data_IF_930455617818
#
_entry.id   IF_930455617818
#
_cell.length_a   1.000
_cell.length_b   1.000
_cell.length_c   1.000
_cell.angle_alpha   90.00
_cell.angle_beta   90.00
_cell.angle_gamma   90.00
#
_symmetry.space_group_name_H-M   'P 1'
#
loop_
_entity.id
_entity.type
_entity.pdbx_description
1 polymer ?
#
# COMPACT_ATOMS: atom_id res chain seq x y z
N UNK A 1 -3.57 15.00 -9.57
CA UNK A 1 -2.45 16.08 -9.44
C UNK A 1 -2.62 17.31 -11.12
N UNK A 2 -2.60 18.16 -9.98
CA UNK A 2 -3.13 19.00 -11.49
C UNK A 2 -1.36 19.16 -11.86
N UNK A 3 -1.06 19.42 -12.82
CA UNK A 3 0.50 19.87 -13.54
C UNK A 3 0.17 21.27 -13.87
N UNK A 4 0.81 22.34 -12.57
CA UNK A 4 0.85 23.63 -12.28
C UNK A 4 1.79 23.93 -13.77
N UNK A 5 1.14 24.16 -14.97
CA UNK A 5 2.23 24.87 -16.12
C UNK A 5 2.72 26.30 -15.52
N UNK A 6 3.37 26.54 -14.93
CA UNK A 6 3.87 27.91 -14.09
C UNK A 6 5.15 28.34 -15.33
N UNK A 7 4.28 28.70 -16.19
CA UNK A 7 5.26 29.45 -17.36
C UNK A 7 5.75 30.63 -16.63
N UNK A 8 7.39 31.17 -16.87
CA UNK A 8 8.28 31.98 -16.34
C UNK A 8 8.40 33.50 -17.10
N UNK A 9 7.89 33.04 -17.97
CA UNK A 9 7.93 33.58 -19.08
C UNK A 9 6.78 35.60 -18.97
N UNK A 10 5.40 34.39 -18.27
CA UNK A 10 4.76 35.17 -17.23
C UNK A 10 4.71 36.10 -16.26
N UNK A 11 5.97 36.27 -15.50
CA UNK A 11 6.02 36.64 -14.00
C UNK A 11 7.11 37.51 -14.38
N UNK A 12 6.97 38.31 -13.27
CA UNK A 12 8.33 39.64 -13.22
C UNK A 12 9.76 39.02 -12.36
N UNK A 13 10.48 39.19 -12.67
CA UNK A 13 12.01 38.43 -11.12
C UNK A 13 11.26 38.33 -10.04
N UNK A 14 10.74 39.18 -9.90
CA UNK A 14 10.17 39.10 -8.46
C UNK A 14 9.16 38.33 -7.95
N UNK A 15 7.80 38.48 -8.99
CA UNK A 15 6.77 37.70 -8.78
C UNK A 15 7.05 36.15 -8.87
N UNK A 16 7.88 35.71 -10.03
CA UNK A 16 9.06 34.55 -10.00
C UNK A 16 9.28 34.07 -8.79
N UNK A 17 10.38 35.25 -7.89
CA UNK A 17 10.92 34.52 -6.64
C UNK A 17 10.15 34.22 -5.72
N UNK A 18 8.92 34.89 -5.40
CA UNK A 18 7.96 34.72 -4.46
C UNK A 18 7.29 32.89 -5.08
N UNK A 19 7.15 32.47 -5.96
CA UNK A 19 6.18 31.63 -6.56
C UNK A 19 6.87 30.50 -6.18
N UNK A 20 8.65 30.40 -7.06
CA UNK A 20 9.70 29.74 -6.25
C UNK A 20 9.48 28.85 -5.19
N UNK A 21 9.46 29.87 -4.04
CA UNK A 21 9.57 29.77 -2.59
C UNK A 21 8.45 28.83 -2.15
N UNK A 22 7.26 28.81 -3.08
CA UNK A 22 6.29 28.15 -2.74
C UNK A 22 6.15 26.61 -3.70
N UNK A 23 6.87 26.26 -4.58
CA UNK A 23 7.07 25.31 -5.03
C UNK A 23 8.05 24.07 -4.11
N UNK A 24 7.67 23.24 -4.01
CA UNK A 24 8.10 21.72 -2.99
C UNK A 24 8.71 20.91 -3.95
N UNK A 25 8.28 20.91 -5.82
CA UNK A 25 8.53 19.88 -6.58
C UNK A 25 10.28 20.28 -7.22
N UNK A 26 11.34 19.44 -6.80
CA UNK A 26 12.95 19.68 -7.76
C UNK A 26 12.27 20.03 -9.19
N UNK A 27 11.65 18.54 -9.60
CA UNK A 27 11.78 18.28 -11.21
C UNK A 27 10.89 19.82 -12.18
N UNK A 28 10.18 20.28 -11.51
CA UNK A 28 9.11 21.87 -11.81
C UNK A 28 10.37 22.72 -11.83
N UNK A 29 11.07 23.04 -10.54
CA UNK A 29 11.90 24.05 -10.51
C UNK A 29 13.29 23.70 -11.23
N UNK A 30 13.77 22.98 -11.62
CA UNK A 30 14.70 22.30 -12.86
C UNK A 30 14.12 22.81 -14.21
N UNK A 31 13.12 22.38 -14.65
CA UNK A 31 12.45 23.03 -16.03
C UNK A 31 12.59 24.45 -15.80
N UNK A 32 12.01 25.03 -15.14
CA UNK A 32 12.34 26.58 -14.85
C UNK A 32 13.26 27.08 -14.87
N UNK A 33 14.84 26.45 -14.60
CA UNK A 33 15.74 26.73 -14.73
C UNK A 33 16.43 26.62 -16.01
N UNK A 34 15.96 25.67 -17.05
CA UNK A 34 16.30 25.22 -17.92
C UNK A 34 15.42 26.35 -18.90
N UNK A 35 14.31 26.64 -18.75
CA UNK A 35 13.13 27.72 -19.38
C UNK A 35 13.69 28.61 -19.41
N UNK A 36 14.25 29.62 -18.11
CA UNK A 36 14.76 30.58 -17.81
C UNK A 36 16.92 30.67 -18.61
N UNK A 37 17.21 29.65 -18.90
CA UNK A 37 18.50 29.79 -19.37
C UNK A 37 18.32 29.92 -20.85
N UNK A 38 17.53 29.24 -21.27
CA UNK A 38 17.35 29.14 -23.12
C UNK A 38 16.69 30.79 -23.45
N UNK A 39 15.63 31.66 -22.41
CA UNK A 39 14.90 32.06 -22.73
C UNK A 39 15.24 33.96 -22.60
N UNK A 40 15.52 34.02 -21.55
CA UNK A 40 15.61 35.16 -20.55
C UNK A 40 17.01 35.48 -20.26
N UNK A 41 17.93 34.73 -19.56
CA UNK A 41 19.31 34.65 -18.91
C UNK A 41 18.81 35.80 -17.46
N UNK A 42 17.78 35.89 -16.62
CA UNK A 42 17.60 36.91 -15.89
C UNK A 42 18.01 36.40 -14.50
N UNK A 43 19.36 36.52 -14.25
CA UNK A 43 20.13 36.03 -13.35
C UNK A 43 19.65 35.89 -11.47
N UNK A 44 18.58 37.53 -11.50
CA UNK A 44 18.22 36.95 -10.03
C UNK A 44 16.75 35.77 -9.95
N UNK A 45 16.35 35.46 -11.31
CA UNK A 45 15.21 34.79 -10.93
C UNK A 45 16.22 33.11 -10.96
N UNK A 46 17.32 33.22 -11.37
CA UNK A 46 17.96 31.81 -11.75
C UNK A 46 18.72 31.34 -10.05
N UNK A 47 19.18 32.50 -9.81
CA UNK A 47 19.30 32.31 -8.41
C UNK A 47 18.32 32.14 -7.07
N UNK A 48 16.85 32.69 -7.77
CA UNK A 48 15.84 32.16 -6.48
C UNK A 48 15.79 30.79 -7.24
N UNK A 49 15.84 30.09 -8.26
CA UNK A 49 15.62 28.68 -8.15
C UNK A 49 16.63 27.93 -7.78
N UNK A 50 17.79 28.29 -8.06
CA UNK A 50 18.95 27.25 -7.41
C UNK A 50 19.13 27.30 -6.22
N UNK A 51 19.10 28.27 -5.17
CA UNK A 51 18.85 28.49 -3.79
C UNK A 51 17.40 27.67 -3.75
N UNK A 52 16.38 27.44 -3.74
CA UNK A 52 15.18 26.62 -3.26
C UNK A 52 15.68 25.07 -4.03
N UNK A 53 16.31 24.66 -5.04
CA UNK A 53 16.41 23.33 -5.16
C UNK A 53 18.05 23.09 -4.46
N UNK A 54 18.54 23.96 -3.97
CA UNK A 54 19.60 23.65 -3.05
C UNK A 54 19.04 23.33 -1.49
N UNK A 55 18.07 24.10 -1.21
CA UNK A 55 17.80 23.83 0.42
C UNK A 55 16.77 22.61 -0.48
N UNK A 56 16.07 21.84 -1.27
CA UNK A 56 15.02 20.91 -1.46
C UNK A 56 16.18 19.41 -1.68
N UNK A 57 17.07 19.87 -1.89
CA UNK A 57 18.33 18.57 -1.88
C UNK A 57 18.82 18.08 -0.52
N UNK A 58 19.04 18.95 0.53
CA UNK A 58 19.63 19.18 1.78
C UNK A 58 18.23 18.50 2.42
N UNK A 59 16.76 18.93 2.02
CA UNK A 59 15.72 17.91 2.53
C UNK A 59 15.80 16.71 2.41
N UNK A 60 15.59 16.48 1.08
CA UNK A 60 15.84 14.83 0.30
C UNK A 60 16.86 14.49 0.73
N UNK A 61 18.45 14.73 1.37
CA UNK A 61 19.20 14.15 1.81
C UNK A 61 19.01 13.83 3.55
N UNK A 62 18.27 14.41 3.96
CA UNK A 62 17.84 14.57 5.62
C UNK A 62 16.68 13.32 5.79
N UNK A 63 16.03 13.59 4.65
CA UNK A 63 14.76 12.23 4.57
C UNK A 63 15.64 11.01 3.80
N UNK A 64 16.63 10.99 2.98
CA UNK A 64 17.20 10.04 2.78
C UNK A 64 17.52 9.12 3.71
N UNK A 65 18.41 9.56 4.95
CA UNK A 65 19.49 9.58 6.25
C UNK A 65 17.86 9.01 6.83
N UNK A 66 16.60 9.36 6.88
CA UNK A 66 15.75 9.06 7.94
C UNK A 66 15.37 7.41 7.33
N UNK A 67 14.86 7.04 6.25
CA UNK A 67 14.70 6.12 5.30
C UNK A 67 15.69 5.50 5.05
N UNK A 68 16.79 5.54 4.92
CA UNK A 68 18.29 4.45 5.37
C UNK A 68 18.56 3.52 6.27
N UNK A 69 17.67 4.37 7.40
CA UNK A 69 17.46 3.90 9.14
C UNK A 69 16.80 3.05 9.34
N UNK A 70 15.45 3.50 8.40
CA UNK A 70 13.86 2.66 8.59
C UNK A 70 14.37 1.22 7.72
N UNK A 71 14.80 1.37 6.76
CA UNK A 71 15.12 0.35 5.71
C UNK A 71 15.85 -0.65 6.70
N UNK A 72 17.19 -0.51 7.17
CA UNK A 72 17.87 -1.23 7.58
C UNK A 72 17.20 -1.39 9.17
N UNK A 73 16.71 -1.07 9.81
CA UNK A 73 15.45 -1.38 11.16
C UNK A 73 14.71 -2.03 10.61
N UNK A 74 14.22 -2.13 9.18
CA UNK A 74 12.96 -3.30 8.53
C UNK A 74 13.92 -4.37 8.23
N UNK A 75 14.81 -4.56 7.96
CA UNK A 75 15.80 -5.41 7.20
C UNK A 75 16.62 -6.39 8.10
N UNK A 76 16.65 -5.82 9.69
CA UNK A 76 16.68 -6.18 10.54
C UNK A 76 15.85 -6.82 11.52
N UNK A 77 14.60 -6.48 11.10
CA UNK A 77 13.21 -7.07 11.84
C UNK A 77 12.43 -7.65 10.66
N UNK A 78 13.27 -8.21 9.42
CA UNK A 78 12.62 -9.02 9.18
C UNK A 78 13.37 -10.34 8.68
N UNK A 79 15.22 -10.12 9.26
CA UNK A 79 16.12 -11.23 10.01
C UNK A 79 15.90 -11.46 11.03
N UNK A 80 14.78 -10.81 11.86
CA UNK A 80 14.11 -11.55 13.35
C UNK A 80 12.73 -12.30 13.13
N UNK A 81 12.37 -12.18 11.83
CA UNK A 81 11.20 -13.36 11.90
C UNK A 81 11.25 -14.88 11.19
N UNK A 82 12.87 -15.11 11.14
CA UNK A 82 13.31 -16.77 11.45
C UNK A 82 13.53 -16.86 12.36
N UNK A 83 11.86 -17.36 13.37
CA UNK A 83 11.82 -18.13 14.44
C UNK A 83 10.58 -18.02 14.49
N UNK A 84 9.80 -19.24 13.73
CA UNK A 84 9.08 -20.08 14.89
C UNK A 84 9.07 -21.24 13.93
N UNK A 85 9.70 -21.93 14.84
CA UNK A 85 9.25 -22.94 14.78
C UNK A 85 8.43 -23.99 15.72
N UNK A 86 7.48 -24.28 15.08
CA UNK A 86 6.60 -25.40 15.53
C UNK A 86 6.44 -26.18 14.50
N UNK A 87 7.14 -27.57 14.58
CA UNK A 87 6.94 -28.98 14.63
C UNK A 87 5.76 -29.04 13.24
N UNK A 88 6.70 -30.35 12.57
CA UNK A 88 6.12 -31.58 12.37
C UNK A 88 4.79 -31.89 11.66
N UNK A 89 5.22 -32.31 10.04
CA UNK A 89 4.35 -33.09 9.29
C UNK A 89 3.41 -33.13 8.33
N UNK A 90 4.18 -32.73 7.06
CA UNK A 90 4.18 -33.51 6.23
C UNK A 90 4.66 -33.37 4.68
N UNK A 91 5.44 -34.22 3.96
CA UNK A 91 6.00 -34.09 2.25
C UNK A 91 4.73 -33.88 1.68
N UNK A 92 5.04 -32.84 1.21
CA UNK A 92 4.60 -32.15 -0.24
C UNK A 92 4.67 -31.12 -0.91
N UNK A 93 5.73 -31.36 -1.88
CA UNK A 93 6.67 -30.37 -2.40
C UNK A 93 6.32 -29.54 -3.86
N UNK A 94 4.41 -29.36 -3.58
CA UNK A 94 4.07 -28.65 -4.75
C UNK A 94 3.53 -27.40 -4.63
N UNK A 95 2.93 -26.79 -3.55
CA UNK A 95 2.17 -25.93 -3.14
C UNK A 95 3.16 -24.71 -2.28
N UNK A 96 3.48 -23.56 -2.68
CA UNK A 96 3.97 -22.40 -1.92
C UNK A 96 3.73 -21.66 -1.04
N UNK A 97 4.49 -21.11 -0.03
CA UNK A 97 4.07 -20.26 1.48
C UNK A 97 3.39 -21.16 2.12
N UNK A 98 3.67 -20.54 3.33
CA UNK A 98 3.36 -20.74 4.94
C UNK A 98 1.40 -20.28 5.08
N UNK A 99 0.97 -20.93 6.12
CA UNK A 99 -0.13 -20.72 6.78
C UNK A 99 -0.44 -18.94 6.81
N UNK A 100 0.45 -18.71 7.28
CA UNK A 100 0.29 -17.62 7.91
C UNK A 100 0.88 -16.04 7.29
N UNK A 101 1.10 -16.70 5.60
CA UNK A 101 1.50 -15.83 4.34
C UNK A 101 0.20 -15.71 3.62
N UNK A 102 -0.36 -16.97 3.39
CA UNK A 102 -1.90 -17.02 3.04
C UNK A 102 -2.95 -16.32 3.64
N UNK A 103 -2.84 -16.82 5.00
CA UNK A 103 -3.43 -15.39 5.64
C UNK A 103 -3.33 -13.85 5.83
N UNK A 104 -2.18 -13.22 5.31
CA UNK A 104 -2.04 -12.26 5.31
C UNK A 104 -2.38 -11.53 4.22
N UNK A 105 -2.03 -12.17 2.64
CA UNK A 105 -2.63 -12.07 1.62
C UNK A 105 -4.23 -11.95 1.63
N UNK A 106 -5.05 -12.94 2.37
CA UNK A 106 -6.39 -12.80 2.29
C UNK A 106 -6.73 -11.71 3.05
N UNK A 107 -5.97 -10.86 3.90
CA UNK A 107 -6.82 -10.20 4.67
C UNK A 107 -6.21 -8.53 4.17
N UNK A 108 -5.44 -8.80 3.05
CA UNK A 108 -4.93 -7.64 2.45
C UNK A 108 -5.76 -7.61 1.00
N UNK A 109 -6.03 -8.44 -0.08
CA UNK A 109 -6.26 -8.36 -0.89
C UNK A 109 -7.84 -8.95 -1.13
N UNK A 110 -8.72 -10.01 -0.03
CA UNK A 110 -9.97 -9.83 -0.36
C UNK A 110 -10.75 -8.33 -0.15
N UNK A 111 -10.23 -8.03 0.86
CA UNK A 111 -11.83 -6.74 0.68
C UNK A 111 -12.03 -5.78 -0.10
N UNK A 112 -11.06 -5.68 -0.96
CA UNK A 112 -10.89 -4.93 -2.30
C UNK A 112 -11.85 -5.37 -3.31
N UNK A 113 -11.52 -6.83 -3.44
CA UNK A 113 -11.66 -7.87 -4.34
C UNK A 113 -13.26 -7.87 -3.99
N UNK A 114 -13.83 -7.94 -2.92
CA UNK A 114 -15.71 -8.54 -2.98
C UNK A 114 -16.42 -7.13 -2.37
N UNK A 115 -15.58 -5.64 -2.34
CA UNK A 115 -15.97 -4.74 -1.78
C UNK A 115 -16.29 -4.52 -0.55
N UNK A 116 -16.13 -5.77 0.36
CA UNK A 116 -16.69 -6.30 2.19
C UNK A 116 -15.98 -6.05 3.05
N UNK A 117 -15.82 -5.18 4.26
CA UNK A 117 -14.68 -5.73 5.00
C UNK A 117 -15.07 -6.77 5.64
N UNK A 118 -13.78 -7.42 5.79
CA UNK A 118 -12.87 -8.49 6.01
C UNK A 118 -13.57 -8.69 7.82
N UNK A 119 -14.34 -9.75 8.05
CA UNK A 119 -14.41 -9.97 9.74
C UNK A 119 -13.30 -10.50 10.37
N UNK A 120 -13.12 -11.88 9.76
CA UNK A 120 -12.49 -12.82 10.43
C UNK A 120 -12.28 -14.17 9.53
N UNK A 121 -10.77 -15.28 9.51
CA UNK A 121 -10.56 -15.83 8.80
C UNK A 121 -11.14 -17.41 9.85
N UNK A 122 -12.07 -18.31 9.15
CA UNK A 122 -12.13 -19.17 9.82
C UNK A 122 -11.79 -20.81 9.70
N UNK A 123 -10.99 -20.66 8.57
CA UNK A 123 -10.59 -21.38 8.29
C UNK A 123 -9.62 -21.67 6.58
N UNK A 124 -8.26 -22.12 7.29
CA UNK A 124 -7.22 -22.33 6.07
C UNK A 124 -6.89 -23.69 6.26
N UNK A 125 -7.24 -24.40 4.78
CA UNK A 125 -6.38 -25.73 4.30
C UNK A 125 -5.47 -25.46 3.25
N UNK A 126 -4.69 -26.41 3.01
CA UNK A 126 -4.28 -26.47 2.07
C UNK A 126 -4.31 -28.04 1.30
N UNK A 127 -4.20 -27.73 -0.29
CA UNK A 127 -5.35 -29.08 -0.64
C UNK A 127 -3.85 -29.02 -1.85
N UNK A 128 -4.01 -30.42 -2.45
CA UNK A 128 -3.52 -30.66 -4.36
C UNK A 128 -3.51 -28.91 -5.03
N UNK A 129 -4.51 -27.94 -5.42
CA UNK A 129 -5.12 -27.67 -6.55
C UNK A 129 -3.70 -25.77 -5.88
N UNK A 130 -3.15 -26.41 -4.68
CA UNK A 130 -3.32 -24.63 -3.74
C UNK A 130 -3.64 -24.61 -2.59
N UNK A 131 -4.44 -23.74 -2.19
CA UNK A 131 -5.14 -23.54 -0.76
C UNK A 131 -6.53 -22.59 -1.16
N UNK A 132 -6.79 -23.37 0.25
CA UNK A 132 -8.50 -23.16 0.46
C UNK A 132 -8.49 -22.47 1.77
N UNK A 133 -9.20 -20.94 1.49
CA UNK A 133 -9.33 -20.42 2.41
C UNK A 133 -11.42 -19.80 2.79
N UNK A 134 -11.65 -20.17 4.18
CA UNK A 134 -12.95 -19.67 4.42
C UNK A 134 -12.83 -18.42 5.24
N UNK A 135 -13.87 -17.46 5.17
CA UNK A 135 -13.96 -16.45 5.66
C UNK A 135 -15.17 -15.47 5.93
N UNK A 136 -15.17 -14.86 7.14
CA UNK A 136 -16.57 -14.03 7.22
C UNK A 136 -15.90 -12.66 7.08
N UNK A 137 -17.15 -12.11 6.48
CA UNK A 137 -17.03 -10.63 5.42
C UNK A 137 -18.30 -9.85 6.34
N UNK A 138 -18.54 -8.46 6.38
CA UNK A 138 -19.50 -7.78 6.68
C UNK A 138 -20.35 -7.19 6.00
N UNK A 139 -21.29 -7.97 5.22
CA UNK A 139 -22.15 -7.82 4.20
C UNK A 139 -23.23 -6.22 4.24
N UNK A 140 -23.70 -6.49 5.26
CA UNK A 140 -24.24 -4.96 6.37
C UNK A 140 -24.26 -4.67 7.56
N UNK A 141 -24.04 -3.41 7.98
CA UNK A 141 -23.66 -3.33 9.36
C UNK A 141 -25.36 -3.06 10.13
N UNK A 142 -25.18 -3.00 11.20
CA UNK A 142 -26.74 -3.00 11.99
C UNK A 142 -26.25 -2.29 13.40
N UNK A 143 -27.00 -2.04 13.93
CA UNK A 143 -26.87 -1.40 15.42
C UNK A 143 -28.17 -2.63 16.72
N UNK A 144 -27.82 -2.85 17.14
CA UNK A 144 -26.35 -3.04 17.72
C UNK A 144 -25.67 -4.12 16.70
N UNK A 145 -23.89 -3.63 16.89
CA UNK A 145 -23.28 -4.67 15.61
C UNK A 145 -22.98 -6.28 15.95
N UNK A 146 -23.91 -6.56 17.29
CA UNK A 146 -24.11 -8.04 17.49
C UNK A 146 -25.40 -8.45 16.53
N UNK A 147 -26.01 -7.29 15.77
CA UNK A 147 -26.99 -7.82 14.66
C UNK A 147 -26.44 -7.37 13.40
N UNK A 148 -25.10 -7.76 12.57
CA UNK A 148 -24.70 -7.29 11.91
C UNK A 148 -24.49 -8.29 10.87
N UNK A 149 -25.09 -8.32 9.17
CA UNK A 149 -25.16 -9.79 8.49
C UNK A 149 -23.54 -9.94 7.80
N UNK A 150 -23.48 -11.27 8.14
CA UNK A 150 -22.34 -12.02 7.68
C UNK A 150 -21.95 -12.99 6.84
N UNK A 151 -20.93 -12.20 5.55
CA UNK A 151 -21.28 -13.52 4.77
C UNK A 151 -20.37 -14.50 4.74
N UNK A 152 -20.54 -15.84 4.48
CA UNK A 152 -19.10 -16.81 4.46
C UNK A 152 -18.91 -16.97 2.92
N UNK A 153 -17.66 -17.15 2.86
CA UNK A 153 -17.05 -16.94 1.78
C UNK A 153 -15.93 -17.87 1.35
N UNK A 154 -15.83 -18.96 0.45
CA UNK A 154 -14.70 -19.35 0.39
C UNK A 154 -13.92 -19.24 -0.62
N UNK A 155 -12.56 -19.23 -0.73
CA UNK A 155 -11.94 -18.60 -1.11
C UNK A 155 -10.39 -19.49 -1.65
N UNK A 156 -10.65 -19.37 -3.03
CA UNK A 156 -9.70 -20.68 -3.61
C UNK A 156 -8.22 -19.81 -4.29
N UNK A 157 -7.26 -19.93 -3.81
CA UNK A 157 -5.65 -19.65 -4.09
C UNK A 157 -4.88 -20.72 -4.72
N UNK A 158 -4.12 -20.13 -5.80
CA UNK A 158 -3.51 -21.22 -6.37
C UNK A 158 -2.57 -21.57 -5.50
N UNK A 159 -1.09 -22.47 -5.43
CA UNK A 159 -0.04 -22.75 -5.06
C UNK A 159 1.14 -21.22 -5.15
N UNK A 160 0.94 -20.19 -5.90
CA UNK A 160 1.42 -18.65 -6.14
C UNK A 160 0.73 -18.15 -4.92
N UNK A 161 -0.13 -18.20 -4.27
CA UNK A 161 -1.16 -17.63 -3.41
C UNK A 161 -2.28 -16.49 -4.11
N UNK A 162 -1.98 -16.62 -5.45
CA UNK A 162 -3.25 -15.80 -5.84
C UNK A 162 -4.68 -15.96 -5.78
N UNK A 163 -5.71 -15.39 -5.85
CA UNK A 163 -6.75 -15.74 -5.82
C UNK A 163 -7.34 -15.87 -6.82
N UNK A 164 -8.05 -17.42 -7.19
CA UNK A 164 -8.15 -17.72 -8.34
C UNK A 164 -9.72 -17.85 -8.36
N UNK A 165 -10.36 -17.90 -7.52
CA UNK A 165 -12.08 -17.89 -7.22
C UNK A 165 -12.58 -17.58 -5.33
N UNK A 166 -13.51 -16.74 -5.99
CA UNK A 166 -14.35 -16.72 -4.35
C UNK A 166 -15.98 -17.30 -4.64
N UNK A 167 -16.28 -17.43 -3.66
CA UNK A 167 -17.88 -17.43 -4.05
C UNK A 167 -18.67 -17.15 -2.37
N UNK A 168 -19.76 -16.85 -2.29
CA UNK A 168 -20.67 -16.90 -1.15
C UNK A 168 -21.39 -18.28 -0.49
N UNK A 169 -20.82 -18.62 0.11
CA UNK A 169 -21.64 -20.28 0.64
C UNK A 169 -22.77 -19.68 1.75
N UNK A 170 -23.07 -19.05 2.41
CA UNK A 170 -24.02 -18.42 3.13
C UNK A 170 -24.48 -16.87 3.44
N UNK A 171 -25.35 -16.63 4.03
CA UNK A 171 -25.04 -15.37 4.96
C UNK A 171 -26.25 -15.34 6.14
N UNK A 172 -25.84 -14.98 7.41
CA UNK A 172 -26.81 -14.98 9.03
C UNK A 172 -26.06 -13.66 9.32
N UNK A 173 -26.99 -13.55 10.57
CA UNK A 173 -26.87 -12.74 11.28
C UNK A 173 -25.72 -12.68 12.24
N UNK A 174 -24.95 -12.33 13.07
CA UNK A 174 -23.80 -12.61 13.62
C UNK A 174 -24.36 -13.10 15.35
N UNK A 175 -25.69 -12.54 16.00
CA UNK A 175 -26.42 -13.49 16.55
C UNK A 175 -26.88 -14.96 16.50
N UNK A 176 -26.80 -15.16 14.82
CA UNK A 176 -26.88 -16.95 14.59
C UNK A 176 -26.25 -17.79 15.29
N UNK A 177 -26.35 -17.97 16.44
CA UNK A 177 -25.70 -19.01 16.72
C UNK A 177 -26.05 -20.47 16.26
N UNK A 178 -26.43 -20.55 15.05
CA UNK A 178 -26.30 -21.99 14.08
C UNK A 178 -24.97 -23.04 14.62
N UNK A 179 -25.62 -24.16 14.96
CA UNK A 179 -24.09 -24.92 15.77
C UNK A 179 -23.46 -25.26 14.28
N UNK A 180 -22.31 -25.30 14.27
CA UNK A 180 -21.71 -26.39 13.47
C UNK A 180 -21.53 -27.79 14.08
N UNK A 181 -22.04 -28.47 12.55
CA UNK A 181 -22.29 -30.34 12.89
C UNK A 181 -20.95 -30.60 12.01
#
# INVERSE_FOLDING_TARGET
MEEQDVTPEAYTVDELSDEIESIDDPATLKEMYDAETEQQNRTGAKEAIEARLEELDADANTKAESIEETRDAIERSLESIDGTEDTSGDSDEAVRGSIGEIQAHVRDRLPELIDQPLDSIIEVDRDEEGWRVIVECIERRSVPDTQDILGRYEIRLGADGQIHRYRRRNRYRRDDTSPVE
#
